data_IF_355578143893
#
_entry.id   IF_355578143893
#
_cell.length_a   1.000
_cell.length_b   1.000
_cell.length_c   1.000
_cell.angle_alpha   90.00
_cell.angle_beta   90.00
_cell.angle_gamma   90.00
#
_symmetry.space_group_name_H-M   'P 1'
#
loop_
_entity.id
_entity.type
_entity.pdbx_description
1 polymer ?
#
# COMPACT_ATOMS: atom_id res chain seq x y z
N UNK A 1 -33.66 -20.99 -1.28
CA UNK A 1 -32.90 -19.84 -1.73
C UNK A 1 -32.45 -19.16 -0.63
N UNK A 2 -30.76 -19.06 -0.85
CA UNK A 2 -30.05 -18.14 -0.24
C UNK A 2 -28.79 -17.66 -1.51
N UNK A 3 -29.20 -16.40 -1.14
CA UNK A 3 -28.41 -15.88 -2.60
C UNK A 3 -27.00 -15.81 -2.33
N UNK A 4 -25.90 -16.27 -2.92
CA UNK A 4 -24.82 -15.62 -2.89
C UNK A 4 -24.03 -14.38 -3.60
N UNK A 5 -24.35 -13.61 -2.70
CA UNK A 5 -23.67 -12.25 -3.15
C UNK A 5 -22.00 -12.05 -3.24
N UNK A 6 -22.31 -12.09 -4.77
CA UNK A 6 -20.36 -12.24 -5.39
C UNK A 6 -20.22 -10.86 -4.17
N UNK A 7 -18.87 -10.97 -3.60
CA UNK A 7 -18.18 -10.04 -2.88
C UNK A 7 -17.25 -9.00 -3.88
N UNK A 8 -17.60 -8.11 -4.62
CA UNK A 8 -16.87 -7.21 -5.55
C UNK A 8 -15.41 -6.89 -4.68
N UNK A 9 -14.65 -7.53 -5.52
CA UNK A 9 -13.35 -6.81 -4.74
C UNK A 9 -13.40 -5.14 -4.70
N UNK A 10 -13.39 -4.57 -3.42
CA UNK A 10 -13.57 -3.51 -3.27
C UNK A 10 -12.19 -2.66 -3.65
N UNK A 11 -11.89 -2.03 -5.16
CA UNK A 11 -10.22 -1.57 -5.93
C UNK A 11 -10.19 -0.92 -4.38
N UNK A 12 -9.13 -1.26 -3.77
CA UNK A 12 -8.02 -0.10 -2.71
C UNK A 12 -7.84 0.91 -3.05
N UNK A 13 -8.02 2.21 -2.39
CA UNK A 13 -7.88 3.31 -2.67
C UNK A 13 -6.29 4.07 -2.78
N UNK A 14 -5.67 4.93 -3.53
CA UNK A 14 -4.32 5.52 -2.85
C UNK A 14 -4.43 6.06 -1.35
N UNK A 15 -5.31 6.34 -0.53
CA UNK A 15 -5.99 6.70 0.69
C UNK A 15 -5.17 5.76 1.19
N UNK A 16 -6.26 4.33 1.36
CA UNK A 16 -5.91 3.23 1.79
C UNK A 16 -4.33 2.17 2.01
N UNK A 17 -3.89 2.73 0.64
CA UNK A 17 -2.51 2.24 0.96
C UNK A 17 -1.24 2.95 1.26
N UNK A 18 -1.96 4.94 1.47
CA UNK A 18 -0.69 5.27 1.72
C UNK A 18 -0.90 4.81 3.47
N UNK A 19 -2.15 5.32 3.85
CA UNK A 19 -2.52 4.78 5.40
C UNK A 19 -1.90 3.42 6.02
N UNK A 20 -2.13 2.48 5.30
CA UNK A 20 -1.14 1.37 5.45
C UNK A 20 0.42 1.38 5.58
N UNK A 21 1.29 2.24 4.54
CA UNK A 21 2.58 2.36 4.64
C UNK A 21 2.79 3.47 5.57
N UNK A 22 2.06 4.18 6.42
CA UNK A 22 2.01 5.05 7.12
C UNK A 22 2.27 4.28 8.22
N UNK A 23 0.98 2.89 9.05
CA UNK A 23 1.07 2.87 10.10
C UNK A 23 2.21 1.69 10.22
N UNK A 24 2.56 1.16 9.05
CA UNK A 24 4.06 0.24 9.14
C UNK A 24 5.49 0.75 9.52
N UNK A 25 5.45 2.57 8.87
CA UNK A 25 6.67 3.36 8.61
C UNK A 25 6.43 3.73 10.63
N UNK A 26 5.12 3.98 11.10
CA UNK A 26 4.99 4.69 12.09
C UNK A 26 5.59 2.87 13.73
N UNK A 27 4.89 1.99 13.24
CA UNK A 27 5.29 0.45 13.98
C UNK A 27 7.11 0.42 14.12
N UNK A 28 7.42 0.25 12.97
CA UNK A 28 8.92 -0.03 12.55
C UNK A 28 9.49 1.08 13.22
N UNK A 29 9.42 2.35 14.08
CA UNK A 29 9.80 3.37 14.44
C UNK A 29 9.99 2.85 16.08
N UNK A 30 8.77 2.39 16.40
CA UNK A 30 8.27 1.98 17.66
C UNK A 30 8.96 0.64 18.58
N UNK A 31 9.47 -0.01 17.39
CA UNK A 31 10.16 -1.39 17.66
C UNK A 31 11.94 -1.22 18.15
N UNK A 32 11.75 -1.62 19.61
CA UNK A 32 13.11 -1.74 20.01
C UNK A 32 13.93 -2.77 19.66
N UNK A 33 13.20 -4.18 19.60
CA UNK A 33 14.25 -4.92 18.90
C UNK A 33 13.45 -5.62 17.73
N UNK A 34 13.30 -5.83 17.14
CA UNK A 34 12.45 -6.47 15.83
C UNK A 34 13.27 -7.84 15.65
N UNK A 35 12.26 -8.84 15.87
CA UNK A 35 12.62 -9.96 15.18
C UNK A 35 12.71 -9.84 13.22
N UNK A 36 13.89 -10.84 13.06
CA UNK A 36 13.83 -10.44 12.14
C UNK A 36 13.02 -11.16 10.78
N UNK A 37 12.20 -12.13 11.09
CA UNK A 37 10.93 -12.85 10.34
C UNK A 37 9.81 -11.62 10.31
N UNK A 38 9.35 -10.90 11.30
CA UNK A 38 8.63 -9.99 11.60
C UNK A 38 9.17 -8.88 10.42
N UNK A 39 9.97 -8.44 10.61
CA UNK A 39 10.68 -6.65 10.04
C UNK A 39 10.47 -7.57 8.19
N UNK A 40 10.99 -8.26 8.28
CA UNK A 40 10.81 -9.07 6.70
C UNK A 40 8.77 -9.01 6.35
N UNK A 41 8.38 -9.29 6.91
CA UNK A 41 7.35 -8.88 7.01
C UNK A 41 6.24 -7.65 6.40
N UNK A 42 6.69 -6.82 7.59
CA UNK A 42 6.44 -5.55 7.41
C UNK A 42 7.07 -4.76 6.20
N UNK A 43 8.88 -4.63 5.82
CA UNK A 43 8.96 -4.17 4.85
C UNK A 43 8.21 -4.84 3.63
N UNK A 44 8.04 -6.06 3.58
CA UNK A 44 6.91 -6.32 2.79
C UNK A 44 6.13 -5.55 1.88
N UNK A 45 4.92 -5.97 3.38
CA UNK A 45 3.64 -5.11 2.87
C UNK A 45 3.95 -3.56 2.63
N UNK A 46 4.80 -2.99 3.16
CA UNK A 46 5.37 -1.57 3.14
C UNK A 46 5.32 -1.39 1.50
N UNK A 47 6.66 -2.00 1.05
CA UNK A 47 6.74 -2.19 -0.52
C UNK A 47 5.66 -2.32 -1.37
N UNK A 48 4.75 -3.43 -0.97
CA UNK A 48 3.05 -3.15 -1.93
C UNK A 48 2.48 -2.23 -1.92
N UNK A 49 2.54 -1.47 -0.58
CA UNK A 49 1.52 -0.59 -0.50
C UNK A 49 2.03 0.65 -1.43
N UNK A 50 3.25 0.80 -0.91
CA UNK A 50 4.29 1.57 -1.78
C UNK A 50 4.43 1.87 -3.12
N UNK A 51 4.18 0.50 -4.23
CA UNK A 51 3.84 0.13 -5.13
C UNK A 51 2.60 0.68 -5.92
N UNK A 52 1.85 0.38 -4.93
CA UNK A 52 0.07 0.57 -5.19
C UNK A 52 0.32 2.06 -5.33
N UNK A 53 0.50 3.10 -4.20
CA UNK A 53 0.61 4.27 -4.41
C UNK A 53 1.71 4.85 -5.49
N UNK A 54 2.65 4.62 -5.57
CA UNK A 54 3.50 5.01 -6.91
C UNK A 54 2.37 4.89 -8.50
N UNK A 55 1.84 3.43 -8.61
CA UNK A 55 1.20 3.21 -9.50
C UNK A 55 -0.07 4.13 -9.88
N UNK A 56 -0.91 4.85 -9.16
CA UNK A 56 -1.69 5.98 -9.00
C UNK A 56 -0.62 7.12 -9.56
N UNK A 57 0.26 7.73 -8.90
CA UNK A 57 1.09 8.89 -8.64
C UNK A 57 1.13 9.08 -10.16
N UNK A 58 2.04 7.77 -10.66
CA UNK A 58 2.15 7.83 -12.01
C UNK A 58 1.05 7.80 -13.11
N UNK A 59 -0.10 7.46 -12.85
CA UNK A 59 -0.86 7.61 -13.65
C UNK A 59 -1.49 8.87 -13.37
N UNK A 60 -1.16 9.65 -12.72
CA UNK A 60 -1.50 11.22 -12.78
C UNK A 60 -0.62 12.37 -13.42
N UNK A 61 0.41 11.94 -13.14
CA UNK A 61 1.75 12.45 -13.82
C UNK A 61 1.69 12.39 -15.42
N UNK A 62 1.25 10.96 -16.03
CA UNK A 62 1.09 10.85 -17.21
C UNK A 62 0.04 11.70 -17.75
N UNK A 63 -1.26 12.28 -17.00
CA UNK A 63 -2.34 12.83 -17.24
C UNK A 63 -1.99 14.45 -17.32
N UNK A 64 -1.27 14.95 -16.41
CA UNK A 64 -0.69 16.16 -16.61
C UNK A 64 0.71 16.25 -17.02
N UNK A 65 1.14 15.22 -17.98
CA UNK A 65 2.05 15.59 -19.20
C UNK A 65 3.65 15.58 -18.20
N UNK A 66 3.94 15.49 -17.14
CA UNK A 66 4.60 15.36 -16.14
C UNK A 66 5.89 14.15 -15.95
N UNK A 67 5.79 13.50 -16.78
CA UNK A 67 6.53 12.36 -17.35
C UNK A 67 8.37 12.71 -17.75
N UNK A 68 8.65 12.77 -16.45
CA UNK A 68 10.40 13.16 -16.86
C UNK A 68 11.31 12.36 -17.72
N UNK A 69 11.63 13.26 -18.62
CA UNK A 69 12.10 12.64 -19.58
C UNK A 69 13.79 12.18 -19.25
#
# INVERSE_FOLDING_TARGET
MKEKGAKVPKKSTYIEHYQKLKDIAEAMRDIEEPDIDQLVVMVNEATEAYKNCQARIEAVEKVLGLESK
#
